data_IF_572642328659
#
_entry.id   IF_572642328659
#
_cell.length_a   1.000
_cell.length_b   1.000
_cell.length_c   1.000
_cell.angle_alpha   90.00
_cell.angle_beta   90.00
_cell.angle_gamma   90.00
#
_symmetry.space_group_name_H-M   'P 1'
#
loop_
_entity.id
_entity.type
_entity.pdbx_description
1 polymer ?
#
# COMPACT_ATOMS: atom_id res chain seq x y z
N UNK A 1 0.69 14.10 -9.18
CA UNK A 1 -0.06 13.17 -10.49
C UNK A 1 0.56 11.60 -9.49
N UNK A 2 -0.60 11.09 -9.26
CA UNK A 2 -0.43 9.75 -7.99
C UNK A 2 -0.63 8.45 -9.17
N UNK A 3 0.03 7.60 -8.57
CA UNK A 3 0.14 6.08 -8.74
C UNK A 3 -0.47 5.29 -7.56
N UNK A 4 -1.13 4.38 -7.57
CA UNK A 4 -1.93 3.72 -6.83
C UNK A 4 -1.59 2.16 -7.29
N UNK A 5 -1.13 0.93 -6.39
CA UNK A 5 -1.14 -0.08 -6.19
C UNK A 5 -1.50 -0.97 -4.89
N UNK A 6 -1.90 -2.45 -4.94
CA UNK A 6 -1.87 -2.99 -3.99
C UNK A 6 -0.61 -3.94 -3.65
N UNK A 7 0.15 -4.56 -2.52
CA UNK A 7 0.84 -5.22 -2.34
C UNK A 7 0.41 -6.10 -1.17
N UNK A 8 0.50 -7.55 -1.32
CA UNK A 8 0.64 -8.28 -0.22
C UNK A 8 1.80 -8.44 0.32
N UNK A 9 1.65 -7.93 1.65
CA UNK A 9 2.90 -8.01 2.76
C UNK A 9 2.56 -9.06 3.74
N UNK A 10 3.78 -9.51 4.34
CA UNK A 10 4.15 -9.59 5.79
C UNK A 10 4.82 -9.22 6.69
N UNK A 11 4.18 -9.12 7.81
CA UNK A 11 4.77 -8.10 8.98
C UNK A 11 5.71 -8.93 9.52
N UNK A 12 7.01 -8.19 9.32
CA UNK A 12 8.41 -8.89 10.17
C UNK A 12 8.33 -8.04 11.66
N UNK A 13 9.43 -8.92 12.24
CA UNK A 13 8.99 -9.10 14.19
C UNK A 13 9.57 -6.87 13.69
N UNK A 14 8.83 -6.27 14.75
CA UNK A 14 9.25 -4.36 14.62
C UNK A 14 8.44 -4.11 13.52
N UNK A 15 7.55 -4.21 13.18
CA UNK A 15 6.11 -3.94 12.19
C UNK A 15 4.79 -3.89 13.62
N UNK A 16 4.17 -2.74 13.19
CA UNK A 16 3.24 -2.72 13.59
C UNK A 16 1.97 -3.93 13.91
N UNK A 17 1.90 -4.61 12.58
CA UNK A 17 1.03 -5.58 12.16
C UNK A 17 1.87 -6.79 13.16
N UNK A 18 2.84 -6.96 13.77
CA UNK A 18 3.84 -8.24 14.41
C UNK A 18 3.14 -8.57 15.60
N UNK A 19 2.73 -9.68 15.83
CA UNK A 19 2.58 -9.87 16.77
C UNK A 19 0.62 -10.11 16.51
N UNK A 20 0.48 -9.58 15.90
CA UNK A 20 -1.33 -9.66 15.57
C UNK A 20 -2.24 -10.57 15.65
N UNK A 21 -0.82 -11.55 15.05
CA UNK A 21 -1.59 -13.28 14.85
C UNK A 21 -2.16 -13.51 13.01
N UNK A 22 -1.98 -12.46 12.26
CA UNK A 22 -2.22 -12.57 11.18
C UNK A 22 -0.80 -13.26 9.95
N UNK A 23 -0.91 -13.83 9.20
CA UNK A 23 -0.26 -14.55 8.22
C UNK A 23 0.34 -13.07 7.04
N UNK A 24 -0.48 -12.33 6.70
CA UNK A 24 -0.22 -11.34 5.93
C UNK A 24 -1.40 -10.45 5.77
N UNK A 25 -1.32 -9.09 4.85
CA UNK A 25 -1.87 -8.42 4.69
C UNK A 25 -1.73 -7.81 3.30
N UNK A 26 -2.91 -7.26 2.39
CA UNK A 26 -3.16 -6.69 1.54
C UNK A 26 -3.10 -5.41 1.96
N UNK A 27 -2.38 -4.06 1.01
CA UNK A 27 -1.59 -2.80 1.82
C UNK A 27 -1.67 -1.86 0.27
N UNK A 28 -2.51 -0.77 0.52
CA UNK A 28 -3.45 -0.30 -1.05
C UNK A 28 -1.83 0.96 -0.25
N UNK A 29 -1.22 1.05 -1.44
CA UNK A 29 -0.37 2.36 -1.34
C UNK A 29 -0.26 3.44 -2.74
N UNK A 30 -0.31 4.23 -2.46
CA UNK A 30 -0.57 5.75 -2.90
C UNK A 30 0.83 6.60 -3.08
N UNK A 31 1.46 6.77 -4.23
CA UNK A 31 2.44 7.33 -4.46
C UNK A 31 2.71 8.69 -5.55
N UNK A 32 3.00 10.24 -5.12
CA UNK A 32 3.02 10.74 -6.10
C UNK A 32 4.46 11.06 -6.98
N UNK A 33 4.28 10.37 -8.20
CA UNK A 33 5.51 9.96 -9.07
C UNK A 33 5.24 9.88 -10.29
N UNK A 34 6.09 10.11 -11.30
CA UNK A 34 5.91 10.39 -12.67
C UNK A 34 5.90 8.80 -13.47
N UNK A 35 6.01 7.51 -13.10
CA UNK A 35 5.85 6.41 -13.60
C UNK A 35 5.58 5.54 -12.95
N UNK A 36 5.42 3.99 -13.25
CA UNK A 36 4.88 3.37 -12.42
C UNK A 36 5.91 2.57 -11.77
N UNK A 37 7.71 2.71 -12.67
CA UNK A 37 8.70 2.05 -12.02
C UNK A 37 9.22 2.54 -10.94
N UNK A 38 9.41 4.39 -11.13
CA UNK A 38 9.20 4.98 -9.77
C UNK A 38 8.19 4.77 -8.68
N UNK A 39 6.80 4.03 -8.99
CA UNK A 39 6.09 3.92 -7.77
C UNK A 39 6.35 2.61 -7.17
N UNK A 40 6.65 1.91 -8.06
CA UNK A 40 7.29 0.65 -7.21
C UNK A 40 8.57 0.61 -6.63
N UNK A 41 8.99 1.51 -7.17
CA UNK A 41 10.74 1.23 -6.20
C UNK A 41 10.56 1.52 -4.47
N UNK A 42 9.68 3.00 -4.90
CA UNK A 42 9.03 4.10 -3.97
C UNK A 42 8.01 3.32 -2.45
N UNK A 43 7.47 2.35 -2.93
CA UNK A 43 6.41 1.94 -2.64
C UNK A 43 7.03 0.67 -2.02
N UNK A 44 7.89 -0.06 -2.49
CA UNK A 44 9.00 -1.16 -2.37
C UNK A 44 9.56 -0.87 -1.16
N UNK A 45 10.00 0.46 -1.14
CA UNK A 45 11.11 0.68 -0.24
C UNK A 45 10.48 1.30 0.99
N UNK A 46 9.57 2.05 1.60
CA UNK A 46 8.74 2.53 2.22
C UNK A 46 8.20 1.17 3.11
N UNK A 47 7.50 0.32 2.07
CA UNK A 47 7.17 -0.94 2.97
C UNK A 47 8.50 -1.41 3.42
N UNK A 48 9.62 -1.75 3.37
CA UNK A 48 10.30 -2.45 3.58
C UNK A 48 10.75 -1.36 4.70
N UNK A 49 11.15 -0.19 5.02
CA UNK A 49 11.44 0.45 6.22
C UNK A 49 10.65 0.25 7.35
N UNK A 50 9.10 0.03 6.34
CA UNK A 50 8.25 -0.25 7.95
C UNK A 50 8.28 -1.82 8.46
N UNK A 51 9.47 -2.55 7.99
CA UNK A 51 9.69 -4.22 8.48
C UNK A 51 8.52 -4.53 7.87
N UNK A 52 7.98 -4.52 6.76
CA UNK A 52 7.59 -5.43 5.87
C UNK A 52 7.91 -6.70 4.58
N UNK A 53 7.66 -7.73 4.77
CA UNK A 53 8.19 -8.36 3.39
C UNK A 53 7.09 -8.50 2.65
N UNK A 54 8.03 -8.01 1.07
CA UNK A 54 7.00 -8.05 0.43
C UNK A 54 6.94 -9.54 -0.70
N UNK A 55 5.61 -9.99 -0.45
CA UNK A 55 5.21 -11.14 -0.82
C UNK A 55 4.80 -10.87 -2.69
N UNK A 56 4.09 -10.08 -2.96
CA UNK A 56 3.40 -9.45 -3.91
C UNK A 56 2.60 -8.39 -4.23
N UNK A 57 2.63 -8.33 -5.47
CA UNK A 57 1.92 -6.70 -6.22
C UNK A 57 1.37 -6.69 -7.48
N UNK A 58 -0.10 -6.16 -7.13
CA UNK A 58 -1.11 -6.11 -7.79
C UNK A 58 -2.17 -4.72 -8.32
N UNK A 59 -2.44 -4.61 -9.40
CA UNK A 59 -3.21 -3.50 -9.86
C UNK A 59 -2.78 -2.03 -9.31
N UNK A 60 -1.73 -1.81 -9.95
CA UNK A 60 -1.31 -0.76 -10.39
C UNK A 60 -1.43 0.15 -11.33
N UNK A 61 -2.10 1.24 -10.92
CA UNK A 61 -2.32 2.18 -11.79
C UNK A 61 -2.44 3.25 -11.80
N UNK A 62 -2.24 4.26 -12.86
CA UNK A 62 -2.00 5.53 -12.56
C UNK A 62 -3.47 6.37 -12.25
N UNK A 63 -3.19 6.75 -11.43
CA UNK A 63 -4.35 7.76 -10.65
C UNK A 63 -4.43 9.60 -10.87
N UNK A 64 -5.36 10.18 -11.85
CA UNK A 64 -5.78 11.00 -11.96
C UNK A 64 -6.41 12.25 -10.45
N UNK A 65 -5.40 12.41 -9.87
CA UNK A 65 -5.86 13.45 -8.69
C UNK A 65 -7.21 14.17 -9.09
N UNK A 66 -7.12 15.14 -10.08
CA UNK A 66 -8.02 16.13 -10.52
C UNK A 66 -9.37 15.57 -11.32
N UNK A 67 -9.43 14.36 -11.18
CA UNK A 67 -10.46 13.34 -11.86
C UNK A 67 -11.50 12.82 -10.78
N UNK A 68 -11.86 13.76 -10.14
CA UNK A 68 -13.25 13.36 -8.95
C UNK A 68 -14.61 12.50 -9.15
N UNK A 69 -14.11 11.38 -10.31
CA UNK A 69 -14.54 10.19 -10.29
C UNK A 69 -14.10 9.14 -9.79
N UNK A 70 -13.68 9.38 -8.82
CA UNK A 70 -12.60 7.77 -8.43
C UNK A 70 -13.00 7.57 -6.75
N UNK A 71 -14.49 6.86 -6.40
CA UNK A 71 -14.84 6.84 -5.13
C UNK A 71 -14.52 5.84 -4.14
N UNK A 72 -13.48 5.52 -3.47
CA UNK A 72 -13.52 5.04 -2.47
C UNK A 72 -13.20 5.72 -1.38
N UNK A 73 -13.64 5.65 0.19
CA UNK A 73 -13.75 6.34 1.18
C UNK A 73 -12.22 6.25 2.17
N UNK A 74 -11.53 4.92 1.27
CA UNK A 74 -10.27 4.64 1.79
C UNK A 74 -9.10 5.45 0.71
N UNK A 75 -9.32 5.22 -0.71
CA UNK A 75 -8.39 6.14 -1.37
C UNK A 75 -8.62 7.27 -1.02
N UNK A 76 -9.20 8.36 -0.76
CA UNK A 76 -9.71 9.89 -0.60
C UNK A 76 -8.90 9.69 0.78
N UNK A 77 -9.19 8.52 1.50
CA UNK A 77 -7.92 9.28 2.92
C UNK A 77 -6.81 8.67 2.73
N UNK A 78 -6.32 8.22 1.75
CA UNK A 78 -4.93 8.07 1.63
C UNK A 78 -4.22 8.98 0.68
N UNK A 79 -4.93 9.38 0.17
CA UNK A 79 -4.81 10.42 -0.73
C UNK A 79 -4.61 12.03 0.13
N UNK A 80 -5.64 11.62 0.98
CA UNK A 80 -5.39 12.97 2.29
C UNK A 80 -4.33 13.65 2.89
N UNK A 81 -3.34 12.15 3.17
CA UNK A 81 -2.22 11.37 3.70
C UNK A 81 -0.37 12.18 3.17
N UNK A 82 -1.19 11.98 1.67
CA UNK A 82 -0.32 12.74 0.79
C UNK A 82 0.19 14.59 1.06
N UNK A 83 0.76 14.66 1.32
CA UNK A 83 0.96 16.21 1.63
C UNK A 83 2.36 16.60 0.95
N UNK A 84 2.91 17.94 0.90
CA UNK A 84 4.10 18.30 0.48
C UNK A 84 5.64 18.17 1.15
N UNK A 85 5.20 17.70 1.83
CA UNK A 85 6.19 16.86 3.21
C UNK A 85 5.68 15.45 2.63
N UNK A 86 5.12 14.82 2.31
CA UNK A 86 4.68 13.30 2.25
C UNK A 86 4.05 12.37 1.06
N UNK A 87 5.37 11.90 0.23
CA UNK A 87 5.01 11.89 -1.08
C UNK A 87 4.03 10.11 -1.22
N UNK A 88 3.81 9.61 -0.01
CA UNK A 88 3.67 8.24 -0.27
C UNK A 88 2.73 8.11 0.66
N UNK A 89 1.73 7.41 0.81
CA UNK A 89 0.92 7.07 1.84
C UNK A 89 0.20 5.59 1.67
N UNK A 90 0.09 4.72 2.70
CA UNK A 90 -0.42 3.56 2.70
C UNK A 90 -1.41 2.92 3.95
N UNK A 91 -1.84 1.97 3.49
CA UNK A 91 -3.00 1.40 4.80
C UNK A 91 -3.72 0.15 4.34
N UNK A 92 -3.76 -0.46 5.77
CA UNK A 92 -4.16 -1.69 5.97
C UNK A 92 -5.14 -1.88 5.45
N UNK A 93 -5.83 -2.58 4.33
CA UNK A 93 -6.62 -3.03 3.56
C UNK A 93 -7.55 -4.66 3.95
N UNK A 94 -6.78 -5.35 4.07
CA UNK A 94 -7.15 -6.53 4.30
C UNK A 94 -5.97 -7.70 5.03
N UNK A 95 -6.14 -8.14 6.21
CA UNK A 95 -5.34 -8.90 6.66
C UNK A 95 -6.03 -10.18 7.10
N UNK A 96 -5.10 -11.02 6.86
CA UNK A 96 -5.56 -12.66 6.72
C UNK A 96 -4.81 -13.66 7.67
N UNK A 97 -5.53 -14.65 8.38
CA UNK A 97 -4.97 -15.58 9.12
C UNK A 97 -3.89 -16.68 8.03
N UNK A 98 -3.29 -17.43 8.88
CA UNK A 98 -2.10 -18.33 8.25
C UNK A 98 -3.11 -19.53 7.46
N UNK A 99 -4.27 -19.74 8.10
CA UNK A 99 -5.36 -20.78 7.20
C UNK A 99 -6.07 -20.36 6.35
N UNK A 100 -6.31 -19.28 5.75
CA UNK A 100 -7.02 -18.75 4.42
C UNK A 100 -6.85 -18.96 3.37
N UNK A 101 -4.84 -19.52 2.92
CA UNK A 101 -5.31 -20.15 1.54
C UNK A 101 -5.22 -21.68 0.90
N UNK A 102 -6.47 -21.47 1.76
CA UNK A 102 -6.76 -23.30 1.20
C UNK A 102 -8.08 -23.77 1.08
N UNK A 103 -8.67 -22.22 0.77
CA UNK A 103 -10.29 -22.46 0.44
C UNK A 103 -10.67 -22.04 -0.96
#
# INVERSE_FOLDING_TARGET
MAWIGCYEVRAKPGSELHGSGMYGAFVNVVVDCESEAEFREKASDALMEDRYQLLDVEDVMFIDLADTDTPKDELDLLNSQLTDGNKIAYGTFQAYPKDGLDA
#
